data_IF_905113215249
#
_entry.id   IF_905113215249
#
_cell.length_a   1.000
_cell.length_b   1.000
_cell.length_c   1.000
_cell.angle_alpha   90.00
_cell.angle_beta   90.00
_cell.angle_gamma   90.00
#
_symmetry.space_group_name_H-M   'P 1'
#
loop_
_entity.id
_entity.type
_entity.pdbx_description
1 polymer ?
#
# COMPACT_ATOMS: atom_id res chain seq x y z
N UNK A 1 -4.77 -1.41 -8.85
CA UNK A 1 -5.21 -1.78 -9.64
C UNK A 1 -6.46 -2.74 -9.20
N UNK A 2 -7.18 -3.55 -10.27
CA UNK A 2 -7.89 -3.94 -9.93
C UNK A 2 -7.51 -5.39 -9.33
N UNK A 3 -6.58 -6.07 -9.73
CA UNK A 3 -5.60 -7.40 -8.60
C UNK A 3 -5.68 -6.73 -7.10
N UNK A 4 -5.39 -5.52 -7.08
CA UNK A 4 -5.06 -5.07 -5.42
C UNK A 4 -6.58 -5.08 -4.40
N UNK A 5 -7.63 -4.89 -5.52
CA UNK A 5 -9.21 -5.29 -4.74
C UNK A 5 -9.16 -6.44 -4.73
N UNK A 6 -8.71 -7.30 -5.79
CA UNK A 6 -8.89 -9.24 -5.30
C UNK A 6 -8.65 -9.48 -4.07
N UNK A 7 -6.78 -8.95 -3.85
CA UNK A 7 -6.08 -9.18 -3.01
C UNK A 7 -6.93 -9.04 -1.18
N UNK A 8 -7.29 -7.68 -1.46
CA UNK A 8 -8.31 -6.76 -0.59
C UNK A 8 -9.31 -8.23 -0.17
N UNK A 9 -10.54 -8.65 -0.81
CA UNK A 9 -11.25 -9.25 -0.88
C UNK A 9 -11.17 -10.57 -0.28
N UNK A 10 -9.56 -11.25 -0.57
CA UNK A 10 -9.34 -12.13 0.19
C UNK A 10 -8.92 -12.14 1.54
N UNK A 11 -9.16 -10.91 1.74
CA UNK A 11 -7.97 -10.80 3.39
C UNK A 11 -6.73 -10.99 3.23
N UNK A 12 -6.06 -11.29 2.46
CA UNK A 12 -4.59 -11.31 1.80
C UNK A 12 -3.55 -10.02 2.51
N UNK A 13 -2.81 -10.13 3.00
CA UNK A 13 -1.90 -8.70 4.00
C UNK A 13 -1.48 -8.17 2.21
N UNK A 14 -1.52 -6.61 2.02
CA UNK A 14 -1.28 -6.14 0.53
C UNK A 14 -0.95 -4.69 1.15
N UNK A 15 0.27 -4.41 0.59
CA UNK A 15 0.41 -3.02 0.32
C UNK A 15 0.61 -2.32 -1.20
N UNK A 16 -0.59 -1.71 -0.97
CA UNK A 16 -0.95 -0.61 -2.19
C UNK A 16 -0.07 0.98 -2.16
N UNK A 17 0.91 1.19 -3.22
CA UNK A 17 1.45 2.26 -3.62
C UNK A 17 0.47 3.62 -3.98
N UNK A 18 0.12 4.48 -3.46
CA UNK A 18 -0.18 5.65 -3.98
C UNK A 18 0.45 6.87 -4.43
N UNK A 19 0.24 6.92 -5.09
CA UNK A 19 1.10 8.27 -5.80
C UNK A 19 -0.16 9.43 -5.66
N UNK A 20 -0.87 9.97 -7.14
CA UNK A 20 -1.47 11.32 -6.46
C UNK A 20 -2.97 10.96 -6.52
N UNK A 21 -3.39 9.56 -6.27
CA UNK A 21 -4.65 8.79 -6.32
C UNK A 21 -4.98 8.64 -4.69
N UNK A 22 -6.24 9.14 -4.20
CA UNK A 22 -6.86 9.22 -3.52
C UNK A 22 -7.26 7.83 -2.78
N UNK A 23 -6.82 6.79 -1.72
CA UNK A 23 -6.78 6.02 -1.62
C UNK A 23 -8.11 5.99 -0.25
N UNK A 24 -8.80 6.72 0.14
CA UNK A 24 -10.19 7.52 0.96
C UNK A 24 -10.90 6.63 0.12
N UNK A 25 -11.03 7.42 -1.28
CA UNK A 25 -11.92 7.14 -2.73
C UNK A 25 -11.64 5.57 -2.96
N UNK A 26 -10.49 5.17 -3.69
CA UNK A 26 -10.57 4.23 -4.22
C UNK A 26 -9.72 3.32 -3.40
N UNK A 27 -9.53 3.06 -2.30
CA UNK A 27 -8.81 2.03 -1.36
C UNK A 27 -9.22 0.71 -1.75
N UNK A 28 -8.75 -0.23 -1.29
CA UNK A 28 -9.03 -1.92 -1.55
C UNK A 28 -9.69 -2.14 0.36
N UNK A 29 -10.57 -2.47 0.23
CA UNK A 29 -11.71 -2.72 1.23
C UNK A 29 -11.20 -4.37 1.81
N UNK A 30 -10.91 -4.44 3.26
CA UNK A 30 -10.17 -5.88 3.35
C UNK A 30 -9.79 -5.63 4.63
N UNK A 31 -9.36 -6.47 5.04
CA UNK A 31 -8.57 -7.00 6.12
C UNK A 31 -7.14 -6.24 5.57
N UNK A 32 -6.31 -6.36 6.67
CA UNK A 32 -4.54 -6.04 6.45
C UNK A 32 -4.20 -5.63 5.30
N UNK A 33 -5.01 -4.42 4.65
CA UNK A 33 -4.58 -3.35 3.99
C UNK A 33 -3.86 -2.36 4.41
N UNK A 34 -2.52 -1.91 3.53
CA UNK A 34 -1.57 -1.43 3.91
C UNK A 34 -1.47 -0.22 2.95
N UNK A 35 -1.80 0.95 3.20
CA UNK A 35 -1.70 2.10 2.41
C UNK A 35 -0.54 2.59 2.52
N UNK A 36 0.33 2.88 1.49
CA UNK A 36 1.47 3.41 1.63
C UNK A 36 1.67 4.65 0.78
N UNK A 37 2.07 5.51 0.77
CA UNK A 37 2.18 7.54 0.56
C UNK A 37 3.47 7.75 0.48
N UNK A 38 4.11 8.74 -0.22
CA UNK A 38 5.33 9.46 -0.02
C UNK A 38 4.63 11.12 1.43
N UNK A 39 5.63 11.36 1.76
CA UNK A 39 5.90 11.82 2.83
C UNK A 39 5.21 13.68 2.61
N UNK A 40 6.35 13.40 1.17
CA UNK A 40 5.83 15.45 1.46
C UNK A 40 5.13 15.59 -0.71
N UNK A 41 4.89 14.69 -1.30
CA UNK A 41 4.79 14.36 -2.38
C UNK A 41 3.87 14.02 -2.88
N UNK A 42 3.23 13.99 -4.26
CA UNK A 42 1.78 12.97 -4.87
C UNK A 42 2.77 11.84 -6.00
N UNK A 43 3.88 12.07 -6.14
CA UNK A 43 4.47 10.85 -6.51
C UNK A 43 5.03 9.55 -6.24
N UNK A 44 4.83 8.58 -6.54
CA UNK A 44 4.85 7.39 -6.43
C UNK A 44 6.09 7.39 -6.47
N UNK A 45 6.56 6.99 -7.01
CA UNK A 45 8.45 7.61 -7.29
C UNK A 45 9.48 8.22 -6.29
N UNK A 46 8.88 8.80 -5.46
CA UNK A 46 9.18 9.07 -4.46
C UNK A 46 9.07 8.39 -2.89
N UNK A 47 8.06 7.43 -3.08
CA UNK A 47 8.59 6.51 -2.18
C UNK A 47 9.89 5.03 -2.42
N UNK A 48 10.32 5.53 -1.35
CA UNK A 48 11.86 4.57 -0.94
C UNK A 48 11.12 3.47 -1.05
N UNK A 49 12.24 2.45 -2.23
CA UNK A 49 12.46 1.18 -1.38
C UNK A 49 12.44 0.46 -0.09
N UNK A 50 13.43 1.01 0.20
CA UNK A 50 13.87 0.99 1.85
C UNK A 50 12.97 1.00 3.14
N UNK A 51 12.11 2.22 2.59
CA UNK A 51 10.78 2.12 3.29
C UNK A 51 9.99 1.32 3.31
N UNK A 52 9.77 0.41 2.50
CA UNK A 52 8.85 -0.56 1.98
C UNK A 52 9.52 -1.78 2.40
N UNK A 53 10.69 -2.04 2.56
CA UNK A 53 11.34 -3.04 3.07
C UNK A 53 11.23 -3.03 4.54
N UNK A 54 11.79 -1.54 5.34
CA UNK A 54 11.22 -1.55 6.57
C UNK A 54 9.97 -1.98 7.19
N UNK A 55 8.99 -1.49 6.49
CA UNK A 55 7.21 -2.00 6.60
C UNK A 55 6.99 -3.39 6.82
N UNK A 56 7.76 -3.83 5.61
CA UNK A 56 7.88 -5.65 5.19
C UNK A 56 8.09 -6.22 6.65
N UNK A 57 9.48 -5.49 7.30
CA UNK A 57 10.21 -6.42 8.35
C UNK A 57 9.26 -5.98 10.13
N UNK A 58 8.59 -4.65 9.75
CA UNK A 58 7.52 -4.66 10.39
C UNK A 58 6.10 -5.25 10.72
N UNK A 59 5.78 -5.96 9.60
CA UNK A 59 4.97 -6.82 9.90
C UNK A 59 5.17 -8.20 9.72
N UNK A 60 6.44 -8.28 10.19
CA UNK A 60 7.01 -9.90 10.65
C UNK A 60 6.96 -10.46 8.79
N UNK A 61 6.51 -10.02 7.97
CA UNK A 61 6.71 -10.54 6.35
C UNK A 61 7.87 -10.41 5.77
N UNK A 62 9.13 -10.68 6.51
CA UNK A 62 10.58 -10.68 6.10
C UNK A 62 11.18 -10.61 7.16
#
# INVERSE_FOLDING_TARGET
TGLSHLTAALDKPNFTLYGPTDPGLIGGYGKNQHIVRPENSASTGDIAASRIHLLLQNQGLL
#
